data_IF_566817532917
#
_entry.id   IF_566817532917
#
_cell.length_a   1.000
_cell.length_b   1.000
_cell.length_c   1.000
_cell.angle_alpha   90.00
_cell.angle_beta   90.00
_cell.angle_gamma   90.00
#
_symmetry.space_group_name_H-M   'P 1'
#
loop_
_entity.id
_entity.type
_entity.pdbx_description
1 polymer ?
#
# COMPACT_ATOMS: atom_id res chain seq x y z
N UNK A 1 -7.54 -10.27 -7.91
CA UNK A 1 -7.41 -9.94 -6.31
C UNK A 1 -8.31 -10.09 -6.11
N UNK A 2 -9.10 -11.37 -5.81
CA UNK A 2 -9.47 -12.42 -5.40
C UNK A 2 -10.87 -11.60 -4.27
N UNK A 3 -11.16 -10.63 -4.19
CA UNK A 3 -11.75 -9.76 -2.54
C UNK A 3 -13.42 -10.85 -2.84
N UNK A 4 -13.61 -11.65 -1.53
CA UNK A 4 -14.44 -12.29 -1.25
C UNK A 4 -15.01 -11.10 -1.31
N UNK A 5 -16.64 -11.18 -1.30
CA UNK A 5 -18.19 -10.49 -0.57
C UNK A 5 -18.08 -10.05 0.92
N UNK A 6 -17.08 -11.08 1.53
CA UNK A 6 -17.66 -10.30 2.94
C UNK A 6 -16.31 -9.46 3.48
N UNK A 7 -15.05 -9.80 2.42
CA UNK A 7 -14.08 -8.91 2.70
C UNK A 7 -14.37 -7.39 2.54
N UNK A 8 -15.23 -7.21 1.43
CA UNK A 8 -15.64 -6.08 0.92
C UNK A 8 -16.08 -5.01 2.01
N UNK A 9 -16.78 -5.80 3.57
CA UNK A 9 -17.17 -4.73 3.90
C UNK A 9 -16.20 -5.34 5.42
N UNK A 10 -15.19 -5.45 5.50
CA UNK A 10 -14.25 -5.67 6.42
C UNK A 10 -13.53 -4.02 6.50
N UNK A 11 -12.84 -3.83 7.81
CA UNK A 11 -12.36 -2.67 7.57
C UNK A 11 -10.76 -2.70 7.94
N UNK A 12 -9.97 -2.34 6.91
CA UNK A 12 -8.34 -1.90 6.81
C UNK A 12 -7.58 -0.79 7.57
N UNK A 13 -6.87 -0.95 7.93
CA UNK A 13 -5.76 -0.23 8.32
C UNK A 13 -5.34 1.11 7.04
N UNK A 14 -4.77 1.80 7.28
CA UNK A 14 -4.28 2.99 6.55
C UNK A 14 -3.20 2.33 5.63
N UNK A 15 -2.42 1.78 6.46
CA UNK A 15 -1.21 1.15 6.56
C UNK A 15 -1.25 0.49 5.12
N UNK A 16 -2.18 -0.60 6.08
CA UNK A 16 -2.63 -1.88 4.86
C UNK A 16 -3.13 -1.68 3.62
N UNK A 17 -4.18 -0.65 3.31
CA UNK A 17 -4.74 0.19 2.28
C UNK A 17 -3.21 0.44 1.22
N UNK A 18 -2.34 1.05 2.00
CA UNK A 18 -1.12 1.36 1.09
C UNK A 18 -0.46 0.55 0.44
N UNK A 19 -0.56 -0.45 0.91
CA UNK A 19 0.85 -1.76 1.21
C UNK A 19 -0.01 -2.17 -0.41
N UNK A 20 -1.27 -2.79 0.18
CA UNK A 20 -2.41 -3.63 -0.64
C UNK A 20 -2.51 -3.08 -2.24
N UNK A 21 -2.75 -1.85 -1.89
CA UNK A 21 -3.64 -1.42 -3.36
C UNK A 21 -2.52 -0.29 -3.73
N UNK A 22 -1.47 -0.19 -3.14
CA UNK A 22 -0.39 0.43 -3.67
C UNK A 22 -0.85 2.65 -3.72
N UNK A 23 -1.59 2.64 -3.23
CA UNK A 23 -1.73 3.87 -2.63
C UNK A 23 -1.39 4.92 -1.77
N UNK A 24 -1.09 6.49 -2.40
CA UNK A 24 -0.49 7.36 -1.58
C UNK A 24 -1.26 7.86 -0.42
N UNK A 25 -0.20 9.03 0.18
CA UNK A 25 -1.26 9.81 1.17
C UNK A 25 -2.61 10.93 0.36
N UNK A 26 -1.90 11.40 -1.06
CA UNK A 26 -2.65 11.84 -1.71
C UNK A 26 -4.25 11.25 -2.18
N UNK A 27 -3.40 10.05 -2.48
CA UNK A 27 -4.63 8.98 -2.74
C UNK A 27 -5.58 8.94 -2.28
N UNK A 28 -5.19 9.01 -0.99
CA UNK A 28 -6.40 8.85 0.59
C UNK A 28 -6.70 9.98 1.11
N UNK A 29 -6.18 11.41 1.22
CA UNK A 29 -6.69 12.10 2.23
C UNK A 29 -7.16 13.40 1.50
N UNK A 30 -6.92 13.59 -0.04
CA UNK A 30 -6.81 15.06 -0.62
C UNK A 30 -8.00 14.46 -2.30
N UNK A 31 -8.00 13.05 -2.63
CA UNK A 31 -8.49 13.29 -3.89
C UNK A 31 -10.66 13.23 -3.45
N UNK A 32 -10.55 13.79 -4.29
CA UNK A 32 -12.26 13.82 -3.97
C UNK A 32 -13.19 12.37 -4.44
N UNK A 33 -13.95 11.59 -3.93
CA UNK A 33 -14.48 12.09 -3.04
C UNK A 33 -13.61 11.79 -1.83
N UNK A 34 -13.87 11.92 -0.67
CA UNK A 34 -13.07 12.02 0.89
C UNK A 34 -13.60 10.95 1.12
N UNK A 35 -12.57 9.87 1.52
CA UNK A 35 -12.51 8.54 2.17
C UNK A 35 -13.11 8.39 3.44
N UNK A 36 -14.29 7.61 3.61
CA UNK A 36 -14.74 7.54 4.85
C UNK A 36 -13.95 6.80 5.84
N UNK A 37 -13.63 7.19 6.94
CA UNK A 37 -12.97 6.24 8.11
C UNK A 37 -13.06 6.51 9.61
N UNK A 38 -12.96 5.02 10.61
CA UNK A 38 -13.41 5.05 11.43
C UNK A 38 -11.64 5.43 12.47
N UNK A 39 -11.46 6.08 13.78
CA UNK A 39 -10.27 6.31 14.45
C UNK A 39 -10.48 5.59 15.42
N UNK A 40 -9.58 4.58 15.74
CA UNK A 40 -9.13 4.02 16.94
C UNK A 40 -7.75 4.02 17.53
N UNK A 41 -7.78 3.99 18.71
CA UNK A 41 -6.39 3.82 19.60
C UNK A 41 -5.76 3.17 19.03
N UNK A 42 -4.08 3.18 18.69
CA UNK A 42 -3.37 2.38 18.70
C UNK A 42 -3.11 1.60 19.35
N UNK A 43 -3.38 0.19 19.03
CA UNK A 43 -3.08 -0.89 19.35
C UNK A 43 -1.58 -0.95 20.07
N UNK A 44 -0.93 -0.60 18.96
CA UNK A 44 0.67 -1.36 19.48
C UNK A 44 1.33 0.15 20.73
N UNK A 45 0.53 1.20 20.78
CA UNK A 45 1.07 2.29 22.01
C UNK A 45 0.10 3.37 21.75
N UNK A 46 -0.58 3.54 22.94
CA UNK A 46 -1.58 4.99 22.98
C UNK A 46 -0.65 6.08 22.75
N UNK A 47 0.88 6.33 22.56
CA UNK A 47 1.04 7.90 22.45
C UNK A 47 1.07 8.15 20.85
N UNK A 48 1.02 6.91 19.96
CA UNK A 48 0.71 6.93 18.77
C UNK A 48 -0.35 7.95 18.37
N UNK A 49 -0.19 8.55 17.16
CA UNK A 49 -1.32 8.85 17.01
C UNK A 49 -2.79 8.02 16.12
N UNK A 50 -4.16 8.08 16.41
CA UNK A 50 -4.82 7.98 16.27
C UNK A 50 -5.28 6.39 14.86
N UNK A 51 -5.07 5.25 14.71
CA UNK A 51 -5.22 4.78 13.88
C UNK A 51 -6.77 4.65 12.91
N UNK A 52 -6.42 4.79 12.21
CA UNK A 52 -7.35 5.37 10.73
C UNK A 52 -7.67 3.76 10.00
N UNK A 53 -8.93 3.54 10.17
CA UNK A 53 -9.55 1.72 9.58
C UNK A 53 -10.41 2.56 8.07
N UNK A 54 -10.18 2.33 7.28
CA UNK A 54 -11.28 2.54 5.59
C UNK A 54 -12.18 1.39 5.55
N UNK A 55 -12.69 1.66 5.10
CA UNK A 55 -13.57 0.43 4.22
C UNK A 55 -13.15 -0.74 3.17
N UNK A 56 -12.56 -1.72 3.19
CA UNK A 56 -11.91 -2.32 2.19
C UNK A 56 -12.83 -1.90 0.34
N UNK A 57 -13.90 -2.23 0.68
CA UNK A 57 -14.61 -1.34 -0.74
C UNK A 57 -14.31 -0.30 -1.05
N UNK A 58 -14.51 1.02 -0.09
CA UNK A 58 -14.00 2.43 -0.67
C UNK A 58 -12.42 2.45 -1.01
N UNK A 59 -11.48 1.82 -0.69
CA UNK A 59 -10.48 1.23 -0.94
C UNK A 59 -9.33 0.90 -2.60
N UNK A 60 -10.87 0.03 -2.58
CA UNK A 60 -10.47 -1.00 -3.69
C UNK A 60 -11.22 0.07 -4.82
N UNK A 61 -12.06 0.62 -4.76
CA UNK A 61 -12.60 1.32 -5.69
C UNK A 61 -11.70 2.54 -5.95
N UNK A 62 -10.90 3.78 -5.15
CA UNK A 62 -10.11 4.34 -4.74
C UNK A 62 -8.87 3.95 -5.58
N UNK A 63 -8.76 2.63 -5.61
CA UNK A 63 -7.19 1.85 -6.48
C UNK A 63 -7.43 1.69 -7.88
N UNK A 64 -8.87 1.43 -7.92
CA UNK A 64 -9.50 1.41 -9.64
C UNK A 64 -9.46 2.71 -10.16
N UNK A 65 -9.95 3.59 -9.12
CA UNK A 65 -9.96 5.32 -10.10
C UNK A 65 -8.60 5.43 -10.45
N UNK A 66 -7.14 5.35 -9.42
CA UNK A 66 -5.81 5.49 -9.76
C UNK A 66 -4.89 4.96 -10.74
N UNK A 67 -5.35 3.71 -10.79
CA UNK A 67 -4.26 2.46 -11.71
C UNK A 67 -5.53 2.37 -12.54
N UNK A 68 -6.86 2.41 -12.81
CA UNK A 68 -7.44 1.99 -14.15
C UNK A 68 -7.98 0.06 -13.74
N UNK A 69 -6.86 -0.16 -13.79
CA UNK A 69 -7.81 -1.69 -13.28
C UNK A 69 -6.79 -2.50 -12.27
N UNK A 70 -7.12 -3.95 -11.90
CA UNK A 70 -6.63 -4.65 -11.07
C UNK A 70 -5.13 -5.03 -11.71
N UNK A 71 -5.11 -5.18 -13.26
CA UNK A 71 -3.99 -5.85 -13.60
C UNK A 71 -2.47 -4.70 -13.83
N UNK A 72 -3.32 -3.33 -13.67
CA UNK A 72 -2.35 -2.44 -13.76
C UNK A 72 -1.43 -2.57 -12.10
N UNK A 73 -2.32 -2.59 -11.27
CA UNK A 73 -2.02 -3.29 -9.57
C UNK A 73 -0.63 -4.14 -9.86
N UNK A 74 -1.15 -4.63 -10.37
CA UNK A 74 -0.22 -6.21 -10.35
C UNK A 74 1.08 -6.06 -10.32
N UNK A 75 0.59 -5.33 -11.99
CA UNK A 75 1.81 -5.01 -12.80
C UNK A 75 3.04 -4.15 -12.70
N UNK A 76 2.80 -3.35 -11.83
CA UNK A 76 2.72 -2.12 -11.02
C UNK A 76 3.84 -2.83 -9.82
N UNK A 77 3.40 -3.74 -8.94
CA UNK A 77 3.43 -4.60 -7.84
C UNK A 77 5.21 -5.41 -8.24
N UNK A 78 5.18 -6.11 -9.44
CA UNK A 78 5.72 -7.21 -10.17
C UNK A 78 6.99 -6.29 -10.13
N UNK A 79 6.38 -5.00 -10.79
CA UNK A 79 7.27 -4.08 -11.48
C UNK A 79 8.49 -3.61 -10.01
N UNK A 80 7.83 -2.57 -8.85
CA UNK A 80 8.38 -2.87 -7.89
C UNK A 80 9.34 -3.84 -6.74
N UNK A 81 8.56 -4.92 -7.03
CA UNK A 81 9.58 -6.05 -6.50
C UNK A 81 10.78 -6.30 -7.68
N UNK A 82 10.79 -6.50 -8.60
CA UNK A 82 11.88 -7.08 -9.66
C UNK A 82 12.81 -5.46 -9.55
N UNK A 83 12.93 -4.30 -9.40
CA UNK A 83 13.54 -3.01 -9.21
C UNK A 83 14.08 -3.38 -7.71
N UNK A 84 13.26 -3.93 -6.94
CA UNK A 84 14.23 -4.12 -5.48
C UNK A 84 15.15 -5.09 -5.30
N UNK A 85 15.06 -5.95 -5.68
CA UNK A 85 15.68 -7.21 -6.51
C UNK A 85 17.05 -6.80 -7.12
N UNK A 86 16.95 -5.68 -8.21
CA UNK A 86 18.03 -5.50 -8.93
C UNK A 86 18.70 -4.35 -8.02
N UNK A 87 18.15 -3.86 -7.26
CA UNK A 87 18.92 -2.66 -6.02
C UNK A 87 19.53 -3.46 -5.49
N UNK A 88 19.25 -4.36 -4.79
CA UNK A 88 19.72 -5.44 -3.82
C UNK A 88 20.91 -6.07 -4.82
N UNK A 89 21.38 -6.81 -5.62
CA UNK A 89 22.16 -7.19 -6.56
C UNK A 89 23.36 -6.13 -6.92
N UNK A 90 22.69 -4.95 -7.32
CA UNK A 90 23.53 -3.80 -7.49
C UNK A 90 24.36 -3.33 -6.19
N UNK A 91 23.80 -3.74 -4.91
CA UNK A 91 24.55 -2.89 -3.94
C UNK A 91 25.56 -4.29 -3.31
N UNK A 92 25.04 -5.50 -3.45
CA UNK A 92 26.12 -6.61 -2.83
C UNK A 92 27.46 -6.54 -4.56
N UNK A 93 27.06 -5.81 -5.43
CA UNK A 93 28.30 -6.21 -6.47
C UNK A 93 29.08 -4.78 -5.83
N UNK A 94 28.50 -3.60 -5.86
CA UNK A 94 29.20 -3.00 -5.19
C UNK A 94 29.97 -2.82 -4.21
N UNK A 95 29.65 -3.93 -2.83
CA UNK A 95 30.33 -4.38 -1.61
C UNK A 95 31.44 -5.03 -2.28
N UNK A 96 31.36 -6.23 -2.96
CA UNK A 96 32.25 -6.85 -3.45
C UNK A 96 33.12 -6.52 -4.18
N UNK A 97 33.19 -5.60 -4.56
CA UNK A 97 33.82 -4.58 -5.60
C UNK A 97 34.83 -3.66 -4.75
N UNK A 98 34.46 -2.97 -4.04
CA UNK A 98 35.01 -2.25 -3.03
C UNK A 98 35.70 -2.81 -1.60
N UNK A 99 35.63 -4.23 -1.80
CA UNK A 99 36.63 -5.18 -1.29
C UNK A 99 37.61 -5.97 -1.59
N UNK A 100 37.94 -6.07 -3.54
CA UNK A 100 38.71 -6.12 -3.95
C UNK A 100 39.72 -5.17 -4.04
N UNK A 101 39.82 -3.91 -4.19
CA UNK A 101 40.23 -2.50 -4.11
C UNK A 101 40.77 -2.08 -2.65
#
# INVERSE_FOLDING_TARGET
>A
MHLDPDDLHSLIARTTAKERYLLNDVDLDLREPKLRFLLKRNPHTSSWGDMRLYLEAQIAQRALDVWGSEDAIESERERRAKRKEDNRVRQYEKKIRGHYF
#
